data_IF_268503524031
#
_entry.id   IF_268503524031
#
_cell.length_a   1.000
_cell.length_b   1.000
_cell.length_c   1.000
_cell.angle_alpha   90.00
_cell.angle_beta   90.00
_cell.angle_gamma   90.00
#
_symmetry.space_group_name_H-M   'P 1'
#
loop_
_entity.id
_entity.type
_entity.pdbx_description
1 polymer ?
#
# COMPACT_ATOMS: atom_id res chain seq x y z
N UNK A 1 -10.16 -0.87 -23.22
CA UNK A 1 -10.53 -1.51 -22.28
C UNK A 1 -11.15 -0.80 -20.91
N UNK A 2 -12.40 -0.74 -20.88
CA UNK A 2 -13.33 -0.56 -19.42
C UNK A 2 -13.00 0.12 -18.54
N UNK A 3 -12.03 1.28 -17.30
CA UNK A 3 -11.83 0.58 -16.59
C UNK A 3 -12.65 -0.05 -15.27
N UNK A 4 -12.42 -0.69 -14.61
CA UNK A 4 -13.55 -1.61 -13.51
C UNK A 4 -13.51 -1.24 -12.39
N UNK A 5 -12.33 -0.98 -11.92
CA UNK A 5 -11.86 -0.07 -10.21
C UNK A 5 -11.01 0.98 -10.36
N UNK A 6 -11.77 1.63 -9.97
CA UNK A 6 -10.60 2.78 -9.28
C UNK A 6 -10.32 2.51 -7.92
N UNK A 7 -9.43 2.96 -7.57
CA UNK A 7 -9.10 2.60 -5.93
C UNK A 7 -8.30 4.04 -5.56
N UNK A 8 -8.97 4.69 -4.60
CA UNK A 8 -8.43 5.94 -4.00
C UNK A 8 -7.64 5.98 -2.93
N UNK A 9 -6.66 5.82 -2.33
CA UNK A 9 -6.07 5.70 -1.06
C UNK A 9 -5.44 6.52 -0.65
N UNK A 10 -5.44 6.93 0.83
CA UNK A 10 -4.97 8.00 1.19
C UNK A 10 -3.26 7.79 1.57
N UNK A 11 -2.85 6.34 1.64
CA UNK A 11 -1.33 6.06 2.03
C UNK A 11 -1.07 4.91 0.46
N UNK A 12 0.60 5.28 0.19
CA UNK A 12 0.83 3.96 -0.52
C UNK A 12 0.77 2.82 -0.92
N UNK A 13 0.96 2.70 0.94
CA UNK A 13 1.67 0.87 1.28
C UNK A 13 -0.28 0.40 1.18
N UNK A 14 -1.28 1.26 1.62
CA UNK A 14 -2.89 1.01 1.46
C UNK A 14 -3.14 0.70 0.35
N UNK A 15 -2.61 1.67 -0.94
CA UNK A 15 -2.85 1.75 -2.11
C UNK A 15 -2.34 0.39 -2.69
N UNK A 16 -0.73 -0.25 -2.58
CA UNK A 16 -0.26 -1.41 -3.43
C UNK A 16 -1.11 -2.41 -2.36
N UNK A 17 -1.27 -2.79 -1.61
CA UNK A 17 -1.99 -3.63 -0.62
C UNK A 17 -3.31 -4.12 -0.57
N UNK A 18 -4.02 -2.80 -1.24
CA UNK A 18 -5.60 -3.31 -1.96
C UNK A 18 -5.95 -3.65 -3.01
N UNK A 19 -5.02 -2.83 -4.09
CA UNK A 19 -4.62 -3.06 -5.26
C UNK A 19 -3.82 -4.52 -5.99
N UNK A 20 -3.21 -5.42 -5.43
CA UNK A 20 -2.59 -6.33 -5.50
C UNK A 20 -3.54 -7.29 -5.08
N UNK A 21 -4.50 -7.86 -4.55
CA UNK A 21 -5.41 -9.18 -4.96
C UNK A 21 -6.25 -8.67 -6.04
N UNK A 22 -6.08 -7.75 -6.80
CA UNK A 22 -7.00 -8.29 -8.53
C UNK A 22 -5.75 -8.26 -9.15
N UNK A 23 -4.38 -8.75 -9.32
CA UNK A 23 -3.90 -9.34 -9.89
C UNK A 23 -3.82 -10.54 -9.70
N UNK A 24 -3.70 -11.49 -8.63
CA UNK A 24 -4.43 -12.49 -8.46
C UNK A 24 -5.95 -13.29 -8.94
N UNK A 25 -6.81 -11.93 -9.25
CA UNK A 25 -7.46 -12.32 -9.98
C UNK A 25 -7.90 -12.34 -11.48
N UNK A 26 -6.79 -12.01 -11.59
CA UNK A 26 -6.49 -11.98 -13.32
C UNK A 26 -6.74 -10.46 -13.83
N UNK A 27 -6.90 -9.63 -13.12
CA UNK A 27 -6.81 -8.52 -13.60
C UNK A 27 -5.34 -7.44 -13.57
N UNK A 28 -5.51 -6.59 -14.68
CA UNK A 28 -4.18 -5.60 -14.67
C UNK A 28 -4.58 -4.56 -13.91
N UNK A 29 -3.60 -4.16 -12.92
CA UNK A 29 -3.18 -3.27 -12.31
C UNK A 29 -2.09 -2.07 -12.21
N UNK A 30 -2.67 -1.19 -12.24
CA UNK A 30 -1.85 0.22 -12.36
C UNK A 30 -1.82 0.80 -11.11
N UNK A 31 -0.45 0.99 -10.62
CA UNK A 31 -0.62 2.28 -9.10
C UNK A 31 0.09 3.61 -9.44
N UNK A 32 -1.14 4.39 -9.30
CA UNK A 32 0.26 5.73 -9.54
C UNK A 32 0.35 5.92 -8.11
N UNK A 33 1.77 6.86 -7.86
CA UNK A 33 2.08 6.85 -6.74
C UNK A 33 1.53 8.20 -5.72
N UNK A 34 1.29 8.89 -7.34
CA UNK A 34 0.88 10.32 -6.80
C UNK A 34 -0.48 10.27 -7.54
N UNK A 35 -1.28 11.67 -7.38
CA UNK A 35 -2.40 11.91 -8.32
C UNK A 35 -2.18 12.83 -9.53
N UNK A 36 -0.72 13.38 -9.95
CA UNK A 36 0.18 13.76 -10.77
C UNK A 36 0.50 12.60 -11.63
N UNK A 37 0.30 11.06 -11.54
CA UNK A 37 0.77 10.16 -11.99
C UNK A 37 -0.60 9.06 -12.78
N UNK A 38 -1.93 9.63 -12.48
CA UNK A 38 -2.77 9.08 -12.61
C UNK A 38 -2.88 9.29 -14.48
N UNK A 39 -3.04 9.87 -15.48
CA UNK A 39 -2.93 9.88 -16.66
C UNK A 39 -1.66 8.64 -17.38
N UNK A 40 -0.55 8.66 -16.24
CA UNK A 40 0.20 7.69 -16.68
C UNK A 40 -0.38 6.15 -16.24
N UNK A 41 -0.82 5.91 -15.08
CA UNK A 41 -1.33 4.65 -14.83
C UNK A 41 -2.75 4.84 -15.99
N UNK A 42 -3.38 5.49 -16.08
CA UNK A 42 -4.77 5.07 -16.70
C UNK A 42 -4.04 4.26 -18.25
N UNK A 43 -3.00 5.37 -19.20
CA UNK A 43 -2.27 5.00 -20.33
C UNK A 43 -1.95 4.14 -20.38
N UNK A 44 -1.55 3.28 -19.64
CA UNK A 44 -1.26 1.92 -18.94
C UNK A 44 -2.22 0.54 -19.98
N UNK A 45 -3.50 1.21 -20.06
CA UNK A 45 -5.04 0.10 -20.12
C UNK A 45 -5.04 -0.90 -19.37
N UNK A 46 -4.39 -0.32 -17.83
CA UNK A 46 -4.77 -0.90 -16.60
C UNK A 46 -6.37 -1.39 -16.66
N UNK A 47 -7.41 -2.42 -15.88
CA UNK A 47 -8.53 -2.68 -15.62
C UNK A 47 -8.93 -2.73 -14.03
N UNK A 48 -8.17 -2.26 -13.73
CA UNK A 48 -7.72 -1.79 -12.32
C UNK A 48 -6.59 -0.49 -11.88
N UNK A 49 -6.98 0.86 -11.92
CA UNK A 49 -6.25 1.88 -11.94
C UNK A 49 -6.23 2.15 -9.85
N UNK A 50 -5.14 2.45 -9.72
CA UNK A 50 -4.73 2.42 -8.05
C UNK A 50 -4.06 4.02 -7.42
N UNK A 51 -4.66 4.84 -7.03
CA UNK A 51 -4.39 6.28 -6.56
C UNK A 51 -3.67 6.36 -5.21
N UNK A 52 -2.59 6.84 -4.71
CA UNK A 52 -2.40 7.49 -3.80
C UNK A 52 -2.44 8.86 -3.87
N UNK A 53 -3.01 9.11 -2.71
CA UNK A 53 -3.17 10.66 -2.68
C UNK A 53 -2.01 11.18 -1.82
N UNK A 54 -1.56 10.59 -0.56
CA UNK A 54 -0.73 11.01 0.32
C UNK A 54 -1.08 11.47 1.28
N UNK A 55 -2.51 12.00 2.12
CA UNK A 55 -3.56 12.43 2.28
C UNK A 55 -3.89 12.23 3.42
N UNK A 56 -3.11 10.59 4.25
CA UNK A 56 -3.85 10.55 5.86
C UNK A 56 -3.46 11.74 6.84
N UNK A 57 -2.43 12.04 6.79
CA UNK A 57 -1.88 12.97 8.01
C UNK A 57 -1.64 14.42 7.53
N UNK A 58 -2.90 14.87 6.64
CA UNK A 58 -3.04 16.12 6.04
C UNK A 58 -4.43 16.44 7.12
N UNK A 59 -4.52 18.19 7.21
CA UNK A 59 -5.66 18.80 7.49
C UNK A 59 -7.14 18.11 6.81
N UNK A 60 -8.19 18.16 7.16
CA UNK A 60 -9.33 17.39 6.79
C UNK A 60 -9.84 18.13 5.06
N UNK A 61 -9.94 19.36 5.42
CA UNK A 61 -9.84 20.26 4.18
C UNK A 61 -9.14 20.19 2.87
N UNK A 62 -8.00 19.87 3.25
CA UNK A 62 -6.57 19.51 2.02
C UNK A 62 -6.63 17.78 1.71
N UNK A 63 -7.85 17.16 3.09
CA UNK A 63 -7.23 15.22 2.42
C UNK A 63 -8.14 15.43 1.70
N UNK A 64 -9.61 16.25 1.61
CA UNK A 64 -11.03 16.21 0.98
C UNK A 64 -10.52 16.19 -0.62
N UNK A 65 -9.99 17.85 -0.88
CA UNK A 65 -9.29 18.29 -1.77
C UNK A 65 -8.50 17.21 -2.49
N UNK A 66 -7.66 16.76 -2.10
CA UNK A 66 -6.82 16.15 -2.54
C UNK A 66 -7.56 14.52 -3.74
N UNK A 67 -8.71 13.88 -2.50
CA UNK A 67 -9.59 13.12 -3.23
C UNK A 67 -10.24 13.38 -3.64
N UNK A 68 -10.84 14.63 -3.88
CA UNK A 68 -11.77 14.95 -4.82
C UNK A 68 -10.63 15.23 -6.24
N UNK A 69 -9.90 15.54 -6.38
CA UNK A 69 -8.70 15.83 -7.44
C UNK A 69 -8.75 14.36 -8.16
N UNK A 70 -8.29 13.37 -7.20
CA UNK A 70 -7.91 12.37 -7.94
C UNK A 70 -9.34 11.58 -8.30
N UNK A 71 -10.00 11.24 -8.03
CA UNK A 71 -11.69 11.04 -8.42
C UNK A 71 -11.74 11.88 -9.65
N UNK A 72 -11.73 13.24 -9.88
CA UNK A 72 -12.36 13.80 -10.92
C UNK A 72 -11.55 13.35 -12.14
N UNK A 73 -9.77 12.99 -11.80
CA UNK A 73 -8.99 13.17 -12.68
C UNK A 73 -9.61 10.74 -13.48
N UNK A 74 -10.18 10.44 -12.35
CA UNK A 74 -10.19 9.43 -12.80
C UNK A 74 -12.20 9.22 -13.37
N UNK A 75 -12.60 10.44 -13.00
CA UNK A 75 -13.98 10.56 -13.54
C UNK A 75 -14.25 10.07 -15.25
N UNK A 76 -13.21 10.29 -16.12
CA UNK A 76 -13.64 10.21 -17.28
C UNK A 76 -12.85 9.00 -17.86
N UNK A 77 -12.64 7.87 -16.76
CA UNK A 77 -12.86 6.67 -16.85
C UNK A 77 -13.64 5.79 -17.27
N UNK A 78 -14.57 6.48 -16.39
CA UNK A 78 -15.99 5.67 -16.25
C UNK A 78 -15.85 4.32 -15.61
N UNK A 79 -15.63 4.37 -14.15
CA UNK A 79 -15.31 3.25 -13.18
C UNK A 79 -16.54 2.35 -12.86
N UNK A 80 -16.56 1.18 -12.73
CA UNK A 80 -17.70 0.43 -12.57
C UNK A 80 -17.95 0.31 -11.24
N UNK A 81 -16.45 0.43 -10.40
CA UNK A 81 -16.67 0.45 -8.95
C UNK A 81 -15.58 1.72 -8.79
N UNK A 82 -15.96 2.33 -7.54
CA UNK A 82 -14.88 3.42 -7.05
C UNK A 82 -15.11 2.93 -5.37
N UNK A 83 -13.65 2.47 -5.26
CA UNK A 83 -13.29 2.12 -3.79
C UNK A 83 -12.54 2.84 -2.93
N UNK A 84 -12.95 3.79 -1.82
CA UNK A 84 -12.01 4.89 -1.46
C UNK A 84 -11.47 3.37 -0.15
N UNK A 85 -9.94 3.58 -0.07
CA UNK A 85 -9.21 3.02 0.42
C UNK A 85 -8.74 3.56 1.95
N UNK A 86 -9.23 2.76 2.75
CA UNK A 86 -8.89 3.64 4.70
C UNK A 86 -8.03 2.59 5.08
N UNK A 87 -7.23 3.77 6.28
CA UNK A 87 -6.79 2.24 7.25
C UNK A 87 -7.59 1.80 8.17
N UNK A 88 -7.43 0.28 8.40
CA UNK A 88 -8.09 -0.37 8.99
C UNK A 88 -8.32 -0.08 10.23
N UNK A 89 -7.89 0.85 11.01
CA UNK A 89 -7.89 1.57 12.34
C UNK A 89 -8.31 2.81 12.04
N UNK A 90 -8.97 3.11 11.33
CA UNK A 90 -9.68 4.54 10.75
C UNK A 90 -9.01 5.51 10.95
N UNK A 91 -7.83 5.77 10.87
CA UNK A 91 -6.89 6.57 10.84
C UNK A 91 -7.00 7.55 9.71
N UNK A 92 -6.73 8.82 9.70
CA UNK A 92 -6.88 9.63 8.66
C UNK A 92 -8.28 10.29 8.15
N UNK A 93 -8.02 11.28 7.19
CA UNK A 93 -9.77 11.84 7.34
C UNK A 93 -11.16 11.35 6.20
N UNK A 94 -11.52 9.96 6.71
CA UNK A 94 -11.84 8.96 5.92
C UNK A 94 -13.38 9.77 5.88
N UNK A 95 -13.93 10.18 6.38
CA UNK A 95 -15.18 10.35 6.12
C UNK A 95 -15.48 12.04 4.90
N UNK A 96 -14.86 12.84 4.83
CA UNK A 96 -14.24 14.12 4.80
C UNK A 96 -13.87 13.85 2.97
N UNK A 97 -12.78 12.79 2.58
CA UNK A 97 -12.44 11.94 1.51
C UNK A 97 -13.61 11.31 0.73
N UNK A 98 -14.31 10.68 1.85
CA UNK A 98 -15.41 9.40 0.83
C UNK A 98 -16.26 10.97 0.68
N UNK A 99 -16.98 11.30 1.48
CA UNK A 99 -17.82 12.38 0.68
C UNK A 99 -17.65 13.52 -0.67
N UNK A 100 -16.08 13.53 -0.91
CA UNK A 100 -15.59 14.04 -1.49
C UNK A 100 -15.81 13.51 -2.89
N UNK A 101 -15.41 11.98 -2.63
CA UNK A 101 -15.36 11.19 -3.40
C UNK A 101 -16.62 10.72 -4.21
N UNK A 102 -17.28 10.69 -3.38
CA UNK A 102 -19.16 10.29 -3.54
C UNK A 102 -19.85 11.70 -3.89
N UNK A 103 -19.31 13.03 -4.39
CA UNK A 103 -20.10 14.07 -4.70
C UNK A 103 -19.25 14.09 -6.36
N UNK A 104 -18.22 13.46 -6.26
CA UNK A 104 -17.84 13.72 -7.60
C UNK A 104 -18.26 12.45 -8.81
N UNK A 105 -18.21 11.31 -8.17
CA UNK A 105 -19.12 10.17 -9.39
C UNK A 105 -20.46 10.44 -9.04
N UNK A 106 -21.00 11.04 -8.30
CA UNK A 106 -23.24 10.80 -7.48
C UNK A 106 -23.46 10.06 -7.40
N UNK A 107 -22.78 8.94 -6.21
CA UNK A 107 -22.98 8.20 -5.64
C UNK A 107 -23.76 8.81 -4.41
N UNK A 108 -24.99 7.96 -4.02
CA UNK A 108 -26.30 8.50 -2.81
C UNK A 108 -26.16 7.84 -1.81
N UNK A 109 -25.22 6.74 -1.67
CA UNK A 109 -24.63 5.84 -0.71
C UNK A 109 -23.61 5.67 -1.04
N UNK A 110 -22.72 5.60 0.75
CA UNK A 110 -21.57 5.19 1.24
C UNK A 110 -21.69 3.82 1.75
N UNK A 111 -20.78 2.72 1.37
CA UNK A 111 -21.28 1.38 2.07
C UNK A 111 -19.73 1.38 2.98
N UNK A 112 -19.48 1.55 4.03
CA UNK A 112 -18.50 1.44 4.87
C UNK A 112 -17.94 -0.33 5.67
N UNK A 113 -16.47 -0.55 4.97
CA UNK A 113 -16.34 -2.21 5.27
C UNK A 113 -14.57 -2.11 6.13
N UNK A 114 -14.41 -1.59 7.18
CA UNK A 114 -12.91 -1.57 7.81
C UNK A 114 -12.27 -2.89 7.72
N UNK A 115 -13.20 -3.82 7.86
CA UNK A 115 -12.52 -5.55 7.98
C UNK A 115 -11.62 -5.78 7.29
N UNK A 116 -10.54 -6.83 8.03
CA UNK A 116 -9.47 -7.13 7.34
C UNK A 116 -9.31 -8.57 7.82
N UNK A 117 -9.75 -9.62 7.74
CA UNK A 117 -10.27 -11.05 8.40
C UNK A 117 -8.56 -11.45 8.20
N UNK A 118 -7.72 -11.72 7.61
CA UNK A 118 -6.90 -12.10 7.38
C UNK A 118 -5.99 -11.59 8.61
N UNK A 119 -5.80 -10.57 9.07
CA UNK A 119 -4.98 -9.81 9.91
C UNK A 119 -5.46 -9.61 10.85
N UNK A 120 -6.91 -10.89 11.58
CA UNK A 120 -7.73 -10.46 12.64
C UNK A 120 -8.11 -9.19 13.28
N UNK A 121 -8.34 -8.60 12.32
CA UNK A 121 -9.42 -6.89 12.64
C UNK A 121 -10.27 -7.36 11.65
N UNK A 122 -11.81 -7.40 12.85
CA UNK A 122 -13.23 -7.13 12.15
C UNK A 122 -13.99 -5.86 12.62
N UNK A 123 -15.21 -5.89 12.34
CA UNK A 123 -15.94 -4.82 12.31
C UNK A 123 -17.31 -6.20 13.15
N UNK A 124 -17.54 -5.53 14.09
CA UNK A 124 -18.35 -5.82 15.11
C UNK A 124 -19.78 -4.52 15.52
N UNK A 125 -21.02 -4.77 15.46
CA UNK A 125 -22.01 -4.00 15.88
C UNK A 125 -21.37 -2.31 15.32
N UNK A 126 -20.63 -2.47 14.38
CA UNK A 126 -20.48 -0.95 13.88
C UNK A 126 -19.03 -0.57 14.54
N UNK A 127 -18.32 -1.28 15.03
CA UNK A 127 -17.25 -0.87 15.69
C UNK A 127 -15.80 -1.94 15.19
N UNK A 128 -14.48 -1.46 15.43
CA UNK A 128 -13.54 -2.27 14.38
C UNK A 128 -12.90 -2.48 15.95
N UNK A 129 -12.97 -4.16 15.43
CA UNK A 129 -12.38 -4.52 16.86
C UNK A 129 -11.10 -5.58 16.77
N UNK A 130 -10.20 -6.13 17.18
CA UNK A 130 -9.39 -7.21 16.96
C UNK A 130 -7.84 -6.58 16.61
N UNK A 131 -7.04 -6.96 16.04
CA UNK A 131 -5.47 -7.08 16.51
C UNK A 131 -4.79 -5.65 16.81
N UNK A 132 -4.27 -4.64 17.05
CA UNK A 132 -3.94 -3.67 17.50
C UNK A 132 -5.21 -2.55 17.26
N UNK A 133 -6.10 -2.79 17.99
CA UNK A 133 -6.95 -2.17 18.38
C UNK A 133 -7.13 -2.20 19.67
N UNK A 134 -7.12 -1.71 20.97
CA UNK A 134 -7.25 -1.88 22.31
C UNK A 134 -8.59 -1.40 22.91
N UNK A 135 -8.87 -0.50 21.90
CA UNK A 135 -10.45 0.61 22.77
C UNK A 135 -11.09 0.02 21.35
N UNK A 136 -12.41 -0.78 21.16
CA UNK A 136 -13.19 -0.06 20.03
C UNK A 136 -13.47 0.77 19.06
N UNK A 137 -13.48 1.03 17.84
CA UNK A 137 -13.18 2.01 16.97
C UNK A 137 -14.77 2.06 16.30
N UNK A 138 -15.34 3.40 16.96
CA UNK A 138 -16.76 3.19 16.29
C UNK A 138 -16.73 4.18 14.69
N UNK A 139 -17.15 2.83 13.82
CA UNK A 139 -17.30 3.62 12.22
C UNK A 139 -18.37 4.75 11.94
N UNK A 140 -19.67 4.55 13.15
CA UNK A 140 -20.56 5.62 12.63
C UNK A 140 -19.93 7.14 13.16
N UNK A 141 -19.05 7.23 14.32
CA UNK A 141 -18.37 8.20 14.89
C UNK A 141 -18.00 9.46 13.68
N UNK A 142 -17.33 8.41 12.78
CA UNK A 142 -16.36 9.36 11.71
C UNK A 142 -17.57 9.87 10.82
N UNK A 143 -18.08 9.74 10.31
CA UNK A 143 -19.57 10.40 9.85
C UNK A 143 -20.81 10.83 10.48
N UNK A 144 -21.01 11.19 11.89
CA UNK A 144 -21.61 12.04 12.40
C UNK A 144 -21.49 13.54 11.63
N UNK A 145 -22.98 13.96 11.53
CA UNK A 145 -23.39 15.35 10.54
C UNK A 145 -23.06 15.15 8.98
N UNK A 146 -22.45 13.95 8.48
CA UNK A 146 -22.84 13.44 7.06
C UNK A 146 -24.36 13.73 6.75
N UNK A 147 -24.20 14.25 5.64
CA UNK A 147 -25.55 14.46 4.52
C UNK A 147 -25.68 12.75 3.82
N UNK A 148 -24.98 12.07 3.79
CA UNK A 148 -25.03 11.10 3.16
C UNK A 148 -25.67 9.69 3.38
N UNK A 149 -26.67 8.94 3.20
CA UNK A 149 -26.37 7.56 3.39
C UNK A 149 -25.23 6.75 3.78
N UNK A 150 -24.95 6.42 4.88
CA UNK A 150 -23.88 5.64 5.24
C UNK A 150 -24.34 4.48 5.89
N UNK A 151 -23.83 3.36 5.17
CA UNK A 151 -24.35 1.81 5.55
C UNK A 151 -22.53 1.39 6.20
N UNK A 152 -23.05 0.86 7.54
CA UNK A 152 -22.13 0.16 8.00
C UNK A 152 -21.58 -1.36 8.22
N UNK A 153 -21.42 -1.96 7.45
CA UNK A 153 -21.40 -4.00 7.11
C UNK A 153 -20.14 -4.15 8.50
N UNK A 154 -20.91 -5.42 9.24
CA UNK A 154 -20.27 -5.92 9.94
C UNK A 154 -20.09 -7.01 9.28
N UNK A 155 -18.25 -7.42 9.34
CA UNK A 155 -17.66 -8.38 9.23
C UNK A 155 -16.16 -9.04 10.18
N UNK A 156 -16.75 -10.79 9.81
CA UNK A 156 -15.62 -11.50 10.64
C UNK A 156 -15.47 -12.08 10.05
N UNK A 157 -15.51 -12.51 8.52
CA UNK A 157 -14.95 -13.50 8.08
C UNK A 157 -14.72 -12.48 6.32
N UNK A 158 -13.97 -13.10 5.38
CA UNK A 158 -13.96 -13.09 3.84
C UNK A 158 -15.26 -12.98 3.28
N UNK A 159 -15.92 -14.10 3.90
CA UNK A 159 -17.60 -14.30 3.21
C UNK A 159 -18.80 -13.28 3.36
N UNK A 160 -18.70 -12.56 4.52
CA UNK A 160 -19.07 -11.53 4.56
C UNK A 160 -19.18 -10.22 3.88
N UNK A 161 -17.66 -10.05 3.73
CA UNK A 161 -17.18 -9.09 2.61
C UNK A 161 -17.72 -9.15 0.76
N UNK A 162 -17.46 -11.42 1.15
CA UNK A 162 -17.99 -11.07 -0.44
C UNK A 162 -19.58 -11.13 -0.36
N UNK A 163 -20.56 -11.25 0.72
CA UNK A 163 -22.06 -11.25 0.95
C UNK A 163 -22.26 -9.35 0.51
N UNK A 164 -21.57 -8.37 1.07
CA UNK A 164 -21.45 -7.28 0.95
C UNK A 164 -21.37 -6.97 -0.35
N UNK A 165 -20.44 -7.08 -1.09
CA UNK A 165 -19.88 -6.95 -2.54
C UNK A 165 -20.71 -7.33 -3.36
N UNK A 166 -21.85 -8.31 -2.99
CA UNK A 166 -23.02 -9.25 -4.08
C UNK A 166 -24.01 -8.38 -3.51
N UNK A 167 -24.51 -7.97 -2.84
CA UNK A 167 -25.49 -7.24 -2.18
C UNK A 167 -25.51 -6.15 -2.72
N UNK A 168 -24.60 -5.00 -3.27
CA UNK A 168 -24.70 -3.92 -3.59
C UNK A 168 -24.41 -3.44 -4.61
N UNK A 169 -25.92 -2.38 -5.55
CA UNK A 169 -25.19 -1.59 -6.49
C UNK A 169 -24.30 -0.41 -6.53
N UNK A 170 -22.93 -0.96 -6.78
CA UNK A 170 -21.70 -0.25 -6.83
C UNK A 170 -21.53 0.76 -7.87
N UNK A 171 -22.28 0.97 -8.68
CA UNK A 171 -23.04 2.02 -9.71
C UNK A 171 -23.41 3.44 -8.73
N UNK A 172 -24.30 2.95 -7.86
CA UNK A 172 -24.39 4.35 -7.22
C UNK A 172 -23.99 4.29 -6.05
N UNK A 173 -23.13 3.81 -5.41
CA UNK A 173 -22.88 3.40 -4.06
C UNK A 173 -21.19 3.48 -4.10
N UNK A 174 -20.60 4.11 -2.99
CA UNK A 174 -19.25 3.87 -3.04
C UNK A 174 -18.58 3.25 -2.07
N UNK A 175 -17.73 2.55 -2.99
CA UNK A 175 -16.75 1.26 -1.45
C UNK A 175 -16.41 2.07 -0.46
N UNK A 176 -16.65 2.14 0.60
CA UNK A 176 -15.58 2.63 1.64
C UNK A 176 -14.69 1.06 2.45
N UNK A 177 -13.01 0.93 2.41
CA UNK A 177 -13.00 0.42 3.14
C UNK A 177 -11.41 -0.18 2.96
N UNK A 178 -11.10 -1.00 3.62
CA UNK A 178 -9.73 -1.70 3.62
C UNK A 178 -9.62 -3.11 2.82
N UNK A 179 -8.09 -3.63 2.90
CA UNK A 179 -7.58 -4.53 2.06
C UNK A 179 -8.59 -5.78 1.98
N UNK A 180 -9.31 -5.63 3.14
CA UNK A 180 -10.20 -6.80 2.34
C UNK A 180 -11.29 -6.72 1.59
N UNK A 181 -12.14 -5.81 2.14
CA UNK A 181 -13.20 -5.26 1.04
C UNK A 181 -12.43 -5.08 -0.47
N UNK A 182 -11.23 -4.76 -0.64
CA UNK A 182 -10.23 -4.86 -1.63
C UNK A 182 -10.29 -6.33 -2.42
N UNK A 183 -9.77 -7.54 -1.68
CA UNK A 183 -9.41 -8.85 -1.82
C UNK A 183 -11.34 -8.96 -2.02
N UNK A 184 -12.35 -8.93 -1.56
CA UNK A 184 -13.55 -9.13 -2.29
C UNK A 184 -14.05 -8.66 -3.36
N UNK A 185 -13.96 -7.46 -3.42
CA UNK A 185 -14.09 -7.41 -5.01
C UNK A 185 -12.72 -8.15 -5.86
N UNK A 186 -11.90 -8.53 -6.22
CA UNK A 186 -11.17 -9.04 -6.16
C UNK A 186 -11.30 -10.41 -6.58
N UNK A 187 -11.99 -11.32 -5.42
CA UNK A 187 -12.53 -12.40 -6.09
C UNK A 187 -14.05 -12.14 -6.69
N UNK A 188 -14.66 -11.30 -6.17
CA UNK A 188 -15.91 -11.03 -7.26
C UNK A 188 -15.56 -10.71 -8.71
N UNK A 189 -14.64 -10.06 -9.23
CA UNK A 189 -14.49 -10.29 -10.67
C UNK A 189 -13.29 -10.92 -11.26
N UNK A 190 -12.93 -11.97 -10.20
CA UNK A 190 -11.72 -13.14 -10.36
C UNK A 190 -12.47 -13.70 -11.90
N UNK A 191 -11.56 -13.95 -13.00
CA UNK A 191 -11.46 -14.43 -14.49
C UNK A 191 -10.49 -15.94 -14.42
N UNK A 192 -10.83 -16.81 -13.73
CA UNK A 192 -10.43 -18.35 -14.14
C UNK A 192 -9.22 -17.96 -12.96
N UNK A 193 -8.40 -19.16 -13.23
CA UNK A 193 -6.93 -19.04 -12.39
C UNK A 193 -6.01 -18.59 -12.97
N UNK A 194 -6.01 -17.14 -13.00
CA UNK A 194 -4.99 -16.38 -13.63
C UNK A 194 -3.46 -17.25 -12.94
N UNK A 195 -2.61 -16.55 -14.28
CA UNK A 195 -0.96 -16.86 -14.23
C UNK A 195 -0.05 -16.17 -12.73
N UNK A 196 -0.63 -16.51 -11.61
CA UNK A 196 0.10 -15.95 -10.46
C UNK A 196 1.65 -16.37 -10.97
N UNK A 197 2.52 -15.35 -10.83
CA UNK A 197 3.78 -15.27 -10.85
C UNK A 197 4.38 -15.41 -9.90
N UNK A 198 5.00 -16.53 -9.80
CA UNK A 198 5.46 -16.90 -8.83
C UNK A 198 6.99 -16.11 -8.57
N UNK A 199 6.71 -15.80 -7.23
CA UNK A 199 8.04 -14.67 -6.50
C UNK A 199 9.25 -15.43 -6.49
N UNK A 200 10.48 -15.46 -7.14
CA UNK A 200 11.48 -16.10 -6.93
C UNK A 200 12.76 -15.00 -5.84
N UNK A 201 12.98 -15.50 -4.59
CA UNK A 201 14.30 -14.65 -3.86
C UNK A 201 15.34 -14.12 -5.06
N UNK A 202 15.50 -13.27 -4.58
CA UNK A 202 17.12 -12.60 -5.34
C UNK A 202 18.39 -12.90 -4.21
N UNK A 203 19.56 -13.46 -4.62
CA UNK A 203 20.97 -12.92 -3.63
C UNK A 203 21.45 -11.46 -3.89
N UNK A 204 21.01 -10.35 -4.53
CA UNK A 204 21.69 -9.22 -4.53
C UNK A 204 20.16 -8.40 -3.81
N UNK A 205 19.77 -8.31 -2.52
CA UNK A 205 19.27 -7.89 -1.79
C UNK A 205 19.09 -6.94 -1.25
N UNK A 206 19.02 -5.69 -1.49
CA UNK A 206 19.08 -4.31 -0.64
C UNK A 206 17.41 -3.85 0.04
N UNK A 207 17.68 -4.11 1.44
CA UNK A 207 16.26 -3.83 2.38
C UNK A 207 16.78 -2.49 3.07
N UNK A 208 15.59 -1.60 2.51
CA UNK A 208 15.76 -0.10 3.14
C UNK A 208 14.23 0.22 3.91
N UNK A 209 14.58 0.45 5.40
CA UNK A 209 13.17 0.51 5.97
C UNK A 209 13.53 2.02 6.87
N UNK A 210 12.18 2.42 6.62
CA UNK A 210 12.15 4.45 7.26
C UNK A 210 11.14 3.89 8.67
N UNK A 211 10.17 2.56 8.25
CA UNK A 211 9.16 2.55 9.71
C UNK A 211 9.91 1.96 11.15
N UNK A 212 9.52 2.84 11.97
CA UNK A 212 9.62 2.79 13.00
C UNK A 212 8.54 1.63 14.04
N UNK A 213 8.04 1.53 13.47
CA UNK A 213 6.77 0.10 13.71
C UNK A 213 7.54 -1.37 14.54
N UNK A 214 7.03 -1.92 15.70
CA UNK A 214 7.75 -2.54 16.50
C UNK A 214 7.95 -3.82 15.52
N UNK A 215 7.04 -4.21 14.81
CA UNK A 215 6.91 -5.41 14.02
C UNK A 215 7.74 -5.45 13.18
N UNK A 216 8.03 -4.05 12.41
CA UNK A 216 9.33 -3.96 11.34
C UNK A 216 10.46 -4.01 12.00
N UNK A 217 10.80 -3.78 13.39
CA UNK A 217 12.02 -3.80 14.30
C UNK A 217 12.43 -5.02 14.77
N UNK A 218 11.56 -5.99 14.98
CA UNK A 218 11.80 -7.39 15.21
C UNK A 218 11.65 -8.14 13.81
N UNK A 219 11.41 -7.65 12.83
CA UNK A 219 11.12 -8.66 12.03
C UNK A 219 13.35 -8.23 11.00
N UNK A 220 13.45 -6.81 11.75
CA UNK A 220 14.94 -6.81 10.86
C UNK A 220 16.07 -7.50 12.17
N UNK A 221 15.70 -7.03 13.54
CA UNK A 221 16.71 -8.02 14.06
C UNK A 221 16.45 -9.26 13.77
N UNK A 222 15.81 -10.50 13.17
CA UNK A 222 15.82 -11.21 12.56
C UNK A 222 16.14 -11.69 11.64
N UNK A 223 16.29 -10.73 10.70
CA UNK A 223 16.59 -10.90 9.35
C UNK A 223 18.70 -10.57 9.88
N UNK A 224 18.94 -9.93 10.49
CA UNK A 224 20.02 -9.27 11.58
C UNK A 224 20.76 -11.26 12.19
N UNK A 225 20.23 -11.24 13.04
CA UNK A 225 20.35 -12.69 13.80
C UNK A 225 20.29 -13.85 12.74
N UNK A 226 19.90 -13.66 11.45
CA UNK A 226 20.10 -15.23 10.15
C UNK A 226 21.32 -15.22 9.90
N UNK A 227 22.35 -14.00 10.08
CA UNK A 227 23.57 -14.57 9.09
C UNK A 227 23.58 -14.12 8.16
N UNK A 228 22.40 -13.70 7.04
CA UNK A 228 22.23 -13.36 5.76
C UNK A 228 22.79 -11.90 5.39
N UNK A 229 23.22 -11.52 5.87
CA UNK A 229 23.19 -10.10 5.62
C UNK A 229 24.72 -9.83 5.44
N UNK A 230 25.52 -9.35 4.29
CA UNK A 230 27.01 -8.79 4.40
C UNK A 230 26.78 -7.43 5.28
N UNK A 231 25.97 -6.90 5.02
CA UNK A 231 26.27 -5.20 5.89
C UNK A 231 24.87 -4.74 6.60
N UNK A 232 24.58 -3.91 7.89
CA UNK A 232 23.63 -3.63 8.40
C UNK A 232 24.25 -2.34 8.39
N UNK A 233 23.36 -1.12 8.00
CA UNK A 233 23.67 0.20 8.36
C UNK A 233 22.64 0.86 9.30
N UNK A 234 22.53 1.77 10.01
CA UNK A 234 21.97 3.06 10.70
C UNK A 234 22.35 4.47 9.74
N UNK A 235 21.03 4.31 9.79
CA UNK A 235 20.74 5.86 9.14
C UNK A 235 20.55 6.72 9.92
N UNK A 236 20.95 7.55 11.38
CA UNK A 236 20.62 8.30 11.82
C UNK A 236 19.93 9.77 11.00
N UNK A 237 18.71 9.67 11.44
CA UNK A 237 17.36 10.99 10.96
C UNK A 237 17.66 10.68 9.05
N UNK A 238 17.97 9.70 8.59
CA UNK A 238 17.68 9.33 7.22
C UNK A 238 19.12 9.65 6.76
N UNK A 239 20.53 9.78 7.18
CA UNK A 239 21.65 10.20 7.02
C UNK A 239 21.84 9.05 6.88
N UNK A 240 22.68 8.46 5.25
CA UNK A 240 23.59 7.23 4.47
C UNK A 240 24.79 8.03 4.79
N UNK A 241 25.77 7.72 5.09
CA UNK A 241 27.36 7.48 4.55
C UNK A 241 27.81 6.57 2.92
N UNK A 242 27.53 7.93 1.75
CA UNK A 242 27.98 7.49 0.84
C UNK A 242 29.29 6.67 0.63
N UNK A 243 30.60 6.87 1.75
CA UNK A 243 31.86 6.55 1.87
C UNK A 243 32.19 5.09 2.22
N UNK A 244 30.91 4.38 2.77
CA UNK A 244 31.23 3.13 3.05
C UNK A 244 30.89 2.43 1.88
N UNK A 245 31.96 1.30 1.97
CA UNK A 245 31.88 0.25 0.90
C UNK A 245 30.11 -0.88 1.52
N UNK A 246 29.58 -0.64 0.34
CA UNK A 246 28.19 -1.59 0.78
C UNK A 246 28.18 -3.22 -0.15
N UNK A 247 28.50 -4.12 0.57
CA UNK A 247 28.18 -5.98 -0.40
C UNK A 247 26.80 -6.17 0.23
N UNK A 248 25.84 -6.70 -1.34
CA UNK A 248 24.65 -7.48 -1.28
C UNK A 248 24.79 -8.79 -0.69
N UNK A 249 23.56 -9.29 -0.10
CA UNK A 249 22.54 -8.53 0.45
C UNK A 249 22.46 -7.49 1.56
N UNK A 250 22.51 -5.87 2.12
CA UNK A 250 22.54 -5.27 2.90
C UNK A 250 21.08 -4.80 3.37
N UNK A 251 21.04 -4.58 4.57
CA UNK A 251 20.48 -3.59 5.08
C UNK A 251 20.76 -2.11 5.80
N UNK A 252 19.37 -1.46 5.19
CA UNK A 252 19.97 -0.07 5.64
C UNK A 252 18.72 0.82 6.38
N UNK A 253 18.50 1.15 7.40
CA UNK A 253 17.80 1.41 8.73
C UNK A 253 17.71 2.98 9.16
N UNK A 254 16.72 3.28 8.78
CA UNK A 254 16.80 5.29 9.70
C UNK A 254 16.09 4.66 10.76
N UNK A 255 17.27 5.24 11.56
CA UNK A 255 17.49 5.21 12.82
C UNK A 255 17.17 6.80 13.86
N UNK A 256 17.42 6.67 15.07
CA UNK A 256 17.38 7.79 16.03
C UNK A 256 15.76 8.47 15.98
N UNK A 257 15.71 9.38 17.19
CA UNK A 257 14.28 10.04 17.22
C UNK A 257 14.04 11.49 16.15
N UNK A 258 12.76 11.22 15.33
CA UNK A 258 13.06 12.39 14.77
C UNK A 258 12.39 13.52 15.78
N UNK A 259 13.61 14.30 15.40
CA UNK A 259 13.39 15.69 15.44
C UNK A 259 13.29 16.99 15.04
N UNK A 260 13.29 16.37 13.25
CA UNK A 260 13.06 17.14 12.17
C UNK A 260 11.46 16.87 11.50
N UNK A 261 11.47 17.43 10.71
CA UNK A 261 10.07 17.08 9.58
C UNK A 261 10.34 15.54 9.22
N UNK A 262 9.22 15.24 8.96
CA UNK A 262 9.36 13.39 8.76
C UNK A 262 9.07 13.24 7.37
N UNK A 263 8.98 14.20 6.72
CA UNK A 263 8.87 14.33 5.26
C UNK A 263 10.66 14.58 4.55
N UNK A 264 11.28 15.59 5.31
CA UNK A 264 12.88 15.74 5.24
C UNK A 264 13.82 14.43 5.52
N UNK A 265 13.03 13.95 6.36
CA UNK A 265 13.93 12.12 7.17
C UNK A 265 14.17 11.67 6.23
N UNK A 266 13.13 11.34 5.24
CA UNK A 266 12.50 10.54 4.46
C UNK A 266 13.11 10.71 2.97
N UNK A 267 12.92 11.92 2.91
CA UNK A 267 13.41 12.32 1.44
C UNK A 267 15.07 12.02 1.64
N UNK A 268 15.79 12.25 2.69
CA UNK A 268 17.53 12.23 3.05
C UNK A 268 17.66 10.68 2.57
N UNK A 269 16.68 9.87 3.79
CA UNK A 269 17.04 8.36 3.71
C UNK A 269 16.87 7.65 1.93
N UNK A 270 15.81 8.29 1.18
CA UNK A 270 15.70 7.85 0.17
C UNK A 270 16.73 8.51 -1.43
N UNK A 271 17.60 9.64 -1.01
CA UNK A 271 18.77 10.10 -1.35
C UNK A 271 19.59 8.90 -1.21
N UNK A 272 20.00 8.72 0.17
CA UNK A 272 21.17 7.69 0.41
C UNK A 272 20.54 6.22 -0.28
N UNK A 273 19.95 5.59 0.02
CA UNK A 273 19.08 4.56 -0.91
C UNK A 273 19.23 4.64 -2.26
N UNK A 274 18.93 5.53 -2.90
CA UNK A 274 19.54 5.81 -4.71
C UNK A 274 20.50 5.56 -4.74
N UNK A 275 21.51 6.25 -3.94
CA UNK A 275 23.05 6.14 -4.21
C UNK A 275 23.69 4.81 -4.25
N UNK A 276 22.71 4.32 -3.27
CA UNK A 276 23.11 2.75 -2.26
C UNK A 276 22.61 1.88 -4.14
N UNK A 277 21.42 1.96 -4.18
CA UNK A 277 21.06 1.04 -5.45
C UNK A 277 22.17 1.58 -6.81
N UNK A 278 22.93 2.90 -6.92
CA UNK A 278 23.58 3.23 -8.16
C UNK A 278 24.82 2.16 -7.88
N UNK A 279 25.64 2.43 -6.82
CA UNK A 279 26.57 1.11 -6.12
C UNK A 279 26.66 -0.15 -6.46
N UNK A 280 25.17 -0.53 -5.78
CA UNK A 280 25.31 -2.17 -5.85
C UNK A 280 24.68 -2.99 -6.84
N UNK A 281 23.76 -2.42 -7.62
CA UNK A 281 23.27 -2.69 -8.60
C UNK A 281 22.18 -3.93 -7.93
N UNK A 282 21.68 -3.85 -7.47
CA UNK A 282 20.24 -4.63 -6.70
C UNK A 282 19.60 -5.47 -7.65
N UNK A 283 19.44 -6.53 -7.79
CA UNK A 283 18.15 -7.81 -8.30
C UNK A 283 17.43 -7.07 -7.52
N UNK A 284 16.90 -6.51 -6.42
CA UNK A 284 15.75 -6.86 -5.47
C UNK A 284 15.87 -5.66 -4.62
N UNK A 285 14.99 -4.75 -4.17
CA UNK A 285 14.98 -3.45 -3.12
C UNK A 285 13.25 -4.00 -2.51
N UNK A 286 13.92 -4.05 -1.34
CA UNK A 286 12.78 -4.29 -0.18
C UNK A 286 12.49 -3.02 0.63
N UNK A 287 11.33 -1.99 0.38
CA UNK A 287 11.13 -0.62 1.08
C UNK A 287 10.10 -1.30 2.46
N UNK A 288 10.37 -0.50 3.20
CA UNK A 288 9.27 -0.43 4.60
C UNK A 288 8.86 0.79 5.29
N UNK A 289 7.73 1.33 5.54
CA UNK A 289 7.32 2.40 5.85
C UNK A 289 6.78 2.77 4.24
N UNK A 290 5.26 3.61 4.70
CA UNK A 290 4.30 4.36 3.67
C UNK A 290 5.16 5.79 2.66
N UNK A 291 5.54 6.24 3.65
CA UNK A 291 6.50 7.70 3.43
C UNK A 291 8.11 7.07 2.95
N UNK A 292 8.41 6.34 3.46
CA UNK A 292 9.93 5.48 2.87
C UNK A 292 9.52 5.20 1.12
N UNK A 293 8.53 4.72 1.50
CA UNK A 293 8.32 3.70 -0.33
C UNK A 293 8.03 4.91 -1.02
N UNK A 294 7.33 6.13 -0.76
CA UNK A 294 7.33 7.50 -1.56
C UNK A 294 8.42 7.80 -1.77
N UNK A 295 8.79 8.38 -0.76
CA UNK A 295 10.37 9.29 -1.22
C UNK A 295 11.16 8.32 -2.19
N UNK A 296 11.59 6.97 -1.69
CA UNK A 296 12.51 6.31 -2.25
C UNK A 296 12.25 6.23 -4.11
N UNK A 297 10.69 5.86 -4.47
CA UNK A 297 9.94 6.13 -5.60
C UNK A 297 10.29 7.04 -6.28
N UNK A 298 10.26 8.64 -5.69
CA UNK A 298 10.07 9.71 -6.12
C UNK A 298 11.82 9.73 -6.38
N UNK A 299 12.64 9.85 -5.87
CA UNK A 299 14.18 9.44 -5.76
C UNK A 299 14.76 8.62 -7.17
N UNK A 300 13.46 7.70 -7.53
CA UNK A 300 14.09 6.76 -8.50
C UNK A 300 13.42 7.40 -9.68
N UNK A 301 12.62 8.46 -10.06
CA UNK A 301 11.68 8.89 -10.70
C UNK A 301 10.71 8.16 -11.49
N UNK A 302 10.44 6.74 -10.26
CA UNK A 302 9.10 6.18 -10.37
C UNK A 302 7.79 6.81 -10.60
N UNK A 303 6.82 6.77 -11.67
CA UNK A 303 5.77 7.68 -11.23
C UNK A 303 4.26 6.28 -10.98
N UNK A 304 4.54 4.96 -11.85
CA UNK A 304 3.55 3.95 -11.30
C UNK A 304 4.18 2.50 -11.35
N UNK A 305 3.06 1.72 -10.70
CA UNK A 305 3.71 0.80 -10.16
C UNK A 305 2.91 -0.31 -10.70
N UNK A 306 3.66 -1.65 -11.14
CA UNK A 306 2.65 -2.44 -11.98
C UNK A 306 2.64 -3.68 -10.93
N UNK A 307 2.17 -3.84 -10.41
CA UNK A 307 1.81 -5.23 -9.58
C UNK A 307 2.19 -7.01 -9.70
N UNK A 308 2.88 -7.46 -9.77
CA UNK A 308 2.85 -9.02 -10.39
C UNK A 308 2.56 -10.01 -9.50
N UNK A 309 1.96 -9.59 -8.30
CA UNK A 309 1.92 -10.66 -6.83
C UNK A 309 2.03 -10.28 -5.87
N UNK A 310 2.01 -11.17 -4.88
CA UNK A 310 2.06 -10.92 -3.32
C UNK A 310 3.24 -11.75 -2.91
N UNK A 311 4.73 -11.87 -2.22
CA UNK A 311 5.33 -12.58 -1.52
C UNK A 311 4.46 -13.54 -0.31
N UNK A 312 3.53 -12.40 0.16
CA UNK A 312 2.81 -12.76 1.14
C UNK A 312 1.80 -11.78 1.70
N UNK A 313 0.50 -12.42 2.46
CA UNK A 313 -0.53 -10.81 2.34
C UNK A 313 0.19 -9.71 2.83
N UNK A 314 0.11 -8.53 2.45
CA UNK A 314 0.23 -7.12 2.30
C UNK A 314 1.73 -7.03 2.11
N UNK A 315 2.39 -7.87 1.11
CA UNK A 315 4.07 -7.84 0.79
C UNK A 315 3.96 -7.96 -0.74
N UNK A 316 3.48 -7.05 -1.39
CA UNK A 316 3.23 -6.74 -2.92
C UNK A 316 4.61 -6.78 -3.92
N UNK A 317 4.98 -7.28 -4.77
CA UNK A 317 6.17 -7.49 -5.32
C UNK A 317 5.90 -6.76 -6.94
N UNK A 318 6.47 -6.14 -7.94
CA UNK A 318 6.75 -5.64 -8.70
C UNK A 318 8.07 -5.44 -9.19
N UNK A 319 8.02 -5.29 -10.88
CA UNK A 319 9.32 -4.86 -11.62
C UNK A 319 9.24 -3.42 -12.14
N UNK A 320 10.23 -2.76 -11.36
CA UNK A 320 10.75 -1.75 -11.37
C UNK A 320 11.97 -1.43 -12.31
N UNK A 321 11.55 0.05 -12.81
CA UNK A 321 12.50 0.48 -14.47
C UNK A 321 12.63 1.87 -13.21
N UNK A 322 13.77 2.67 -13.41
CA UNK A 322 14.47 3.63 -12.67
C UNK A 322 14.04 4.41 -13.76
N UNK A 323 14.28 6.14 -13.32
CA UNK A 323 14.60 6.54 -14.62
C UNK A 323 15.67 7.09 -15.67
N UNK A 324 16.88 6.01 -14.94
CA UNK A 324 18.34 6.45 -15.46
C UNK A 324 17.94 5.07 -16.20
N UNK A 325 16.96 3.48 -16.57
CA UNK A 325 16.57 2.82 -17.23
C UNK A 325 17.28 1.75 -16.51
N UNK A 326 17.62 1.64 -15.07
CA UNK A 326 17.99 0.16 -14.44
C UNK A 326 16.56 -0.38 -14.15
N UNK A 327 16.90 -1.86 -14.03
CA UNK A 327 15.73 -2.62 -13.83
C UNK A 327 15.71 -3.68 -12.65
N UNK A 328 14.80 -3.89 -11.85
CA UNK A 328 15.08 -4.39 -10.77
C UNK A 328 13.94 -4.71 -10.19
N UNK A 329 13.51 -5.68 -9.37
CA UNK A 329 12.19 -6.12 -8.56
C UNK A 329 12.48 -5.24 -7.09
N UNK A 330 11.07 -5.07 -6.88
CA UNK A 330 10.56 -4.44 -5.42
C UNK A 330 9.76 -4.94 -5.07
N UNK A 331 9.93 -4.55 -3.95
CA UNK A 331 8.72 -5.30 -2.41
C UNK A 331 8.20 -4.45 -2.03
N UNK A 332 7.42 -4.04 -1.15
CA UNK A 332 6.97 -2.75 -0.17
C UNK A 332 6.32 -3.77 0.48
N UNK A 333 6.56 -3.40 1.57
CA UNK A 333 5.30 -3.41 3.19
C UNK A 333 5.35 -2.61 3.73
N UNK A 334 4.27 -2.26 4.47
CA UNK A 334 3.40 -1.37 5.48
C UNK A 334 4.43 -1.74 7.04
N UNK A 335 4.98 -0.42 7.69
CA UNK A 335 5.48 -0.93 9.00
C UNK A 335 4.54 -2.16 9.88
N UNK A 336 3.17 -2.42 10.15
CA UNK A 336 2.48 -3.14 10.93
C UNK A 336 2.44 -4.28 10.58
N UNK A 337 2.91 -4.58 9.15
CA UNK A 337 2.29 -5.91 8.45
C UNK A 337 3.67 -7.12 8.19
N UNK A 338 3.03 -8.32 8.30
CA UNK A 338 4.30 -9.46 8.20
C UNK A 338 4.05 -10.00 8.94
N UNK A 339 4.69 -11.20 9.06
CA UNK A 339 5.46 -12.84 10.04
C UNK A 339 6.48 -12.08 10.32
N UNK A 340 7.20 -12.86 11.28
CA UNK A 340 8.97 -12.76 12.01
C UNK A 340 9.69 -12.85 11.02
N UNK A 341 9.51 -13.74 10.52
CA UNK A 341 10.65 -14.54 9.24
C UNK A 341 10.01 -13.89 7.49
N UNK A 342 9.12 -12.75 7.37
CA UNK A 342 8.58 -12.58 5.86
C UNK A 342 10.02 -11.54 5.51
N UNK A 343 11.07 -11.62 5.72
CA UNK A 343 12.55 -10.35 5.41
C UNK A 343 13.05 -11.11 5.16
N UNK A 344 13.10 -12.62 5.52
CA UNK A 344 13.69 -13.44 5.14
C UNK A 344 13.33 -14.31 3.66
N UNK A 345 12.27 -14.30 3.39
CA UNK A 345 11.77 -15.07 2.13
C UNK A 345 12.15 -14.46 0.99
N UNK A 346 12.66 -13.13 1.29
CA UNK A 346 13.52 -12.46 -0.01
C UNK A 346 14.75 -12.35 -0.27
N UNK A 347 15.30 -13.21 0.77
CA UNK A 347 17.13 -13.89 0.30
C UNK A 347 16.60 -15.35 -0.17
N UNK A 348 17.43 -15.34 -1.11
CA UNK A 348 17.55 -17.11 -1.97
C UNK A 348 18.59 -17.94 -0.83
N UNK A 349 18.05 -18.63 -0.30
CA UNK A 349 18.78 -19.35 1.04
C UNK A 349 19.32 -19.93 0.11
N UNK A 350 20.93 -20.26 0.49
CA UNK A 350 21.90 -21.06 -0.33
C UNK A 350 21.42 -22.57 0.32
N UNK A 351 20.57 -23.47 -0.37
CA UNK A 351 20.58 -24.59 -0.28
C UNK A 351 22.32 -24.79 -0.60
N UNK A 352 22.46 -25.23 0.51
CA UNK A 352 24.24 -25.85 0.81
C UNK A 352 24.12 -26.80 0.09
N UNK A 353 25.34 -26.83 -0.69
CA UNK A 353 25.73 -27.77 -1.67
C UNK A 353 25.07 -29.35 -1.89
#
# INVERSE_FOLDING_TARGET
MTLKVAIIADDLTGALDTGTPFVDAGLSVAVAIEIEAIEDALATGCEVAVVNTASRALPEGEAARRAGLAASALLAAHPDIVLKKIDSRLKGNVAAESAAIAAIFGHREVAVAPAIPDQERFTRDGHVVGRGVEVPLSVAALFDGSADRVVIADASSDADLDQLVSAHDWTTTLAVGARGLGSAFARHLRRGRGSVTAFDPARNTLFAFGSRDPITGAQMARLEASGSLRASIAAPMGALDQTEALDLPALLCCTGDISEDAVAVADRFARGVRSAIERTHPDMLMVGGGDTALAVFRALGVRTLLPKGEIEAGIPWFDVTAADGRHFRCAVKSGGFGKPDSLLRLISQNQAA
#
